data_IF_316409898419
#
_entry.id   IF_316409898419
#
_cell.length_a   1.000
_cell.length_b   1.000
_cell.length_c   1.000
_cell.angle_alpha   90.00
_cell.angle_beta   90.00
_cell.angle_gamma   90.00
#
_symmetry.space_group_name_H-M   'P 1'
#
loop_
_entity.id
_entity.type
_entity.pdbx_description
1 polymer ?
#
# COMPACT_ATOMS: atom_id res chain seq x y z
N UNK A 1 -4.07 15.63 -6.08
CA UNK A 1 -4.48 14.59 -6.93
C UNK A 1 -3.25 13.89 -7.65
N UNK A 2 -3.24 12.70 -8.04
CA UNK A 2 -2.02 11.98 -8.21
C UNK A 2 -2.34 11.76 -9.81
N UNK A 3 -0.80 12.55 -10.24
CA UNK A 3 -0.61 12.82 -11.70
C UNK A 3 0.22 11.22 -12.42
N UNK A 4 -0.51 9.87 -12.02
CA UNK A 4 -0.39 9.39 -13.13
C UNK A 4 -1.20 8.93 -14.22
N UNK A 5 -0.57 8.70 -15.53
CA UNK A 5 -1.78 8.08 -16.38
C UNK A 5 -2.44 6.94 -16.46
N UNK A 6 -3.72 6.52 -17.07
CA UNK A 6 -4.65 5.45 -17.12
C UNK A 6 -3.00 4.27 -17.53
N UNK A 7 -3.45 3.00 -16.60
CA UNK A 7 -2.67 2.17 -16.66
C UNK A 7 -2.36 0.95 -15.56
N UNK A 8 -2.00 -0.11 -15.93
CA UNK A 8 -1.71 -1.16 -15.04
C UNK A 8 0.12 -0.67 -14.26
N UNK A 9 0.05 -0.49 -12.81
CA UNK A 9 1.45 -0.46 -12.28
C UNK A 9 2.05 -1.05 -11.74
N UNK A 10 3.34 -1.58 -11.91
CA UNK A 10 4.16 -2.74 -10.63
C UNK A 10 4.25 -1.85 -10.03
N UNK A 11 3.96 -2.70 -8.38
CA UNK A 11 4.78 -1.95 -7.02
C UNK A 11 5.84 -2.40 -6.63
N UNK A 12 6.96 -1.79 -6.21
CA UNK A 12 8.29 -2.21 -6.24
C UNK A 12 8.02 -2.59 -4.68
N UNK A 13 7.62 -1.50 -3.78
CA UNK A 13 7.47 -1.67 -2.41
C UNK A 13 6.12 -1.11 -1.80
N UNK A 14 5.51 -2.18 -0.87
CA UNK A 14 4.21 -2.14 -0.08
C UNK A 14 3.91 -2.17 0.87
N UNK A 15 3.56 -1.31 1.94
CA UNK A 15 3.59 -1.56 3.14
C UNK A 15 2.25 -0.92 3.72
N UNK A 16 1.55 -2.38 5.02
CA UNK A 16 0.40 -1.39 5.51
C UNK A 16 1.88 -0.82 6.84
N UNK A 17 1.37 0.28 7.40
CA UNK A 17 1.91 0.84 8.75
C UNK A 17 0.81 1.54 9.28
N UNK A 18 1.38 1.22 11.02
CA UNK A 18 0.53 1.69 11.92
C UNK A 18 0.75 3.07 12.42
N UNK A 19 0.17 3.39 13.56
CA UNK A 19 0.77 4.32 14.12
C UNK A 19 2.23 4.52 14.95
N UNK A 20 1.71 3.52 15.37
CA UNK A 20 3.53 2.64 15.92
C UNK A 20 4.55 2.90 15.17
N UNK A 21 4.60 2.59 13.82
CA UNK A 21 5.47 2.47 12.78
C UNK A 21 5.70 0.51 12.40
N UNK A 22 4.91 0.05 12.80
CA UNK A 22 4.29 -1.30 12.79
C UNK A 22 4.26 -1.32 11.27
N UNK A 23 4.82 -2.36 10.81
CA UNK A 23 4.80 -2.67 9.05
C UNK A 23 4.58 -4.18 8.67
N UNK A 24 4.01 -4.14 8.26
CA UNK A 24 3.53 -5.15 7.35
C UNK A 24 3.22 -5.61 5.41
N UNK A 25 4.31 -6.11 5.01
CA UNK A 25 4.39 -6.50 3.59
C UNK A 25 3.30 -6.62 2.44
N UNK A 26 2.95 -5.94 1.83
CA UNK A 26 2.24 -6.72 0.85
C UNK A 26 3.14 -7.42 -0.81
N UNK A 27 2.81 -8.65 -0.83
CA UNK A 27 3.38 -8.79 -2.44
C UNK A 27 2.72 -9.13 -3.90
N UNK A 28 3.82 -8.58 -4.55
CA UNK A 28 2.52 -8.98 -5.72
C UNK A 28 2.33 -7.95 -6.26
N UNK A 29 2.22 -6.43 -5.63
CA UNK A 29 1.44 -5.54 -5.81
C UNK A 29 1.31 -5.01 -6.87
N UNK A 30 0.03 -4.57 -7.81
CA UNK A 30 -0.13 -3.80 -8.82
C UNK A 30 -0.87 -2.67 -8.05
N UNK A 31 -1.14 -2.02 -9.18
CA UNK A 31 -2.00 -0.23 -9.06
C UNK A 31 -2.33 -0.04 -10.10
N UNK A 32 -3.50 -0.19 -10.55
CA UNK A 32 -4.72 0.16 -11.75
C UNK A 32 -5.44 1.64 -11.45
N UNK A 33 -4.88 2.24 -12.83
CA UNK A 33 -5.84 3.39 -12.84
C UNK A 33 -6.34 3.61 -14.30
N UNK A 34 -7.50 3.78 -14.29
CA UNK A 34 -8.49 4.26 -15.55
C UNK A 34 -9.45 4.99 -15.04
N UNK A 35 -10.68 5.60 -16.24
CA UNK A 35 -11.54 6.51 -16.38
C UNK A 35 -12.50 5.42 -16.27
N UNK A 36 -13.60 6.18 -15.03
CA UNK A 36 -14.87 4.88 -15.39
C UNK A 36 -15.87 5.46 -16.36
N UNK A 37 -17.24 5.54 -16.75
CA UNK A 37 -18.11 6.13 -17.69
C UNK A 37 -18.12 7.23 -17.87
N UNK A 38 -18.15 8.19 -16.59
CA UNK A 38 -18.32 9.64 -16.47
C UNK A 38 -16.98 10.23 -16.72
N UNK A 39 -15.76 9.27 -17.20
CA UNK A 39 -14.48 10.50 -17.08
C UNK A 39 -13.95 10.45 -15.86
N UNK A 40 -14.22 9.93 -14.63
CA UNK A 40 -13.63 9.54 -13.62
C UNK A 40 -12.89 8.91 -12.95
N UNK A 41 -11.51 9.55 -12.69
CA UNK A 41 -10.16 8.77 -12.44
C UNK A 41 -10.39 7.65 -11.20
N UNK A 42 -10.46 6.53 -11.17
CA UNK A 42 -10.48 5.63 -10.87
C UNK A 42 -9.37 4.72 -10.39
N UNK A 43 -9.32 4.49 -9.50
CA UNK A 43 -7.92 3.42 -8.48
C UNK A 43 -8.02 2.22 -7.73
N UNK A 44 -7.24 1.45 -8.46
CA UNK A 44 -7.54 -0.19 -7.12
C UNK A 44 -6.37 -0.41 -7.10
N UNK A 45 -5.38 -1.09 -6.10
CA UNK A 45 -4.63 -2.07 -6.14
C UNK A 45 -4.94 -3.84 -5.72
N UNK A 46 -4.06 -4.62 -6.03
CA UNK A 46 -4.00 -5.84 -6.04
C UNK A 46 -2.56 -6.44 -5.19
N UNK A 47 -2.64 -7.75 -4.43
CA UNK A 47 -1.59 -7.67 -4.06
C UNK A 47 -1.48 -9.08 -2.88
N UNK A 48 -0.82 -9.95 -2.38
CA UNK A 48 -0.99 -10.59 -1.20
C UNK A 48 -0.55 -10.44 -0.17
N UNK A 49 -1.10 -10.60 0.53
CA UNK A 49 -0.71 -10.28 2.14
C UNK A 49 -1.09 -11.76 3.23
N UNK A 50 -0.50 -12.06 3.93
CA UNK A 50 -0.52 -12.29 5.04
C UNK A 50 -1.36 -12.22 5.84
N UNK A 51 -3.10 -13.04 5.85
CA UNK A 51 -4.10 -12.12 7.05
C UNK A 51 -3.62 -12.76 8.60
N UNK A 52 -3.51 -13.84 8.75
CA UNK A 52 -2.71 -13.44 10.26
C UNK A 52 -2.06 -12.14 10.90
N UNK A 53 -0.84 -12.31 10.25
CA UNK A 53 -0.31 -10.99 10.55
C UNK A 53 -1.02 -9.63 10.24
N UNK A 54 -1.89 -9.52 9.25
CA UNK A 54 -2.67 -8.38 9.43
C UNK A 54 -3.55 -8.67 10.20
N UNK A 55 -4.57 -9.39 10.90
CA UNK A 55 -5.39 -9.52 11.70
C UNK A 55 -4.58 -8.76 12.85
N UNK A 56 -3.11 -9.58 13.48
CA UNK A 56 -2.44 -9.16 14.64
C UNK A 56 -1.99 -7.37 14.63
N UNK A 57 -2.24 -7.03 13.72
CA UNK A 57 -1.63 -5.74 13.04
C UNK A 57 -2.83 -5.01 14.01
N UNK A 58 -4.25 -5.21 13.59
CA UNK A 58 -5.61 -4.59 14.04
C UNK A 58 -5.50 -5.08 15.04
N UNK A 59 -5.41 -5.84 16.21
CA UNK A 59 -5.59 -5.98 17.23
C UNK A 59 -5.23 -4.78 17.91
N UNK A 60 -4.02 -4.29 17.64
CA UNK A 60 -3.36 -3.07 18.22
C UNK A 60 -3.95 -1.60 17.46
N UNK A 61 -4.31 -1.70 16.65
CA UNK A 61 -4.43 -0.43 15.57
C UNK A 61 -5.98 -0.35 15.14
N UNK A 62 -7.02 0.21 15.63
CA UNK A 62 -8.01 -0.10 14.02
C UNK A 62 -8.01 0.28 13.07
N UNK A 63 -6.71 1.40 12.65
CA UNK A 63 -6.37 2.35 11.54
C UNK A 63 -5.26 1.82 10.67
N UNK A 64 -4.84 1.43 9.35
CA UNK A 64 -3.87 0.95 8.90
C UNK A 64 -3.51 2.30 7.85
N UNK A 65 -2.21 2.53 7.54
CA UNK A 65 -2.54 3.17 5.92
C UNK A 65 -1.18 2.45 5.11
N UNK A 66 -1.50 2.48 4.07
CA UNK A 66 -0.76 1.80 2.73
C UNK A 66 0.56 3.07 2.12
N UNK A 67 1.68 2.50 2.31
CA UNK A 67 2.40 3.35 1.79
C UNK A 67 3.40 2.57 0.19
N UNK A 68 2.89 3.13 -0.70
CA UNK A 68 3.83 2.61 -1.91
C UNK A 68 5.05 3.10 -2.67
N UNK A 69 5.62 2.03 -2.82
CA UNK A 69 7.21 2.75 -4.15
C UNK A 69 6.83 2.41 -5.22
N UNK A 70 6.71 2.73 -6.53
CA UNK A 70 6.65 2.44 -7.39
C UNK A 70 8.61 2.87 -8.10
N UNK A 71 8.48 2.31 -9.22
CA UNK A 71 9.66 2.83 -10.46
C UNK A 71 9.87 4.04 -10.71
N UNK A 72 11.36 4.93 -10.41
CA UNK A 72 11.37 6.10 -10.34
C UNK A 72 11.29 6.65 -9.21
N UNK A 73 11.43 6.17 -8.06
CA UNK A 73 11.23 6.74 -6.55
C UNK A 73 9.72 7.71 -6.62
N UNK A 74 9.00 6.86 -7.18
CA UNK A 74 7.52 7.54 -6.93
C UNK A 74 6.94 7.09 -5.83
N UNK A 75 6.39 7.91 -4.93
CA UNK A 75 6.09 7.23 -3.35
C UNK A 75 4.56 7.72 -3.58
N UNK A 76 4.17 6.57 -2.88
CA UNK A 76 2.73 7.35 -2.34
C UNK A 76 2.15 6.58 -1.38
N UNK A 77 1.19 7.28 -0.56
CA UNK A 77 0.34 7.06 0.91
C UNK A 77 -1.24 7.54 0.39
N UNK A 78 -1.76 6.40 0.98
CA UNK A 78 -3.01 6.06 1.23
C UNK A 78 -3.51 5.96 2.39
N UNK A 79 -4.08 7.19 2.75
CA UNK A 79 -4.67 7.21 4.63
C UNK A 79 -5.86 6.13 4.56
N UNK A 80 -6.19 5.28 5.19
CA UNK A 80 -7.10 4.60 5.94
C UNK A 80 -7.85 3.21 4.70
N UNK A 81 -6.95 2.92 3.73
CA UNK A 81 -7.57 2.65 2.52
C UNK A 81 -8.39 1.55 2.89
N UNK A 82 -9.71 1.29 2.05
CA UNK A 82 -10.67 0.21 2.07
C UNK A 82 -9.77 -0.96 1.75
N UNK A 83 -9.21 -1.79 2.85
CA UNK A 83 -8.73 -3.07 1.62
C UNK A 83 -9.97 -4.51 2.40
N UNK A 84 -9.57 -5.15 1.32
CA UNK A 84 -10.32 -6.89 1.05
C UNK A 84 -9.62 -7.52 0.89
N UNK A 85 -9.64 -8.71 1.74
CA UNK A 85 -9.10 -9.96 2.15
C UNK A 85 -9.63 -11.08 2.18
N UNK A 86 -9.46 -12.14 1.50
CA UNK A 86 -9.92 -13.65 1.74
C UNK A 86 -10.02 -14.02 3.43
N UNK A 87 -10.41 -14.86 3.32
CA UNK A 87 -10.93 -15.40 4.64
C UNK A 87 -10.47 -16.90 5.09
N UNK A 88 -8.78 -16.45 4.62
CA UNK A 88 -7.45 -17.70 5.07
C UNK A 88 -6.65 -17.39 6.00
N UNK A 89 -6.47 -17.40 7.07
CA UNK A 89 -5.96 -17.05 8.56
C UNK A 89 -4.99 -18.24 8.83
N UNK A 90 -4.07 -18.72 7.97
CA UNK A 90 -3.09 -19.49 8.44
C UNK A 90 -1.74 -18.71 7.90
N UNK A 91 -1.28 -19.01 9.28
CA UNK A 91 0.38 -17.78 9.60
C UNK A 91 1.14 -18.17 8.49
N UNK A 92 1.31 -19.41 7.45
CA UNK A 92 2.00 -19.42 6.69
C UNK A 92 1.53 -19.20 5.15
N UNK A 93 0.46 -18.39 5.14
CA UNK A 93 -0.13 -18.21 3.85
C UNK A 93 -0.32 -17.18 3.29
N UNK A 94 0.00 -16.66 2.73
CA UNK A 94 -0.59 -15.27 1.81
C UNK A 94 -1.90 -15.27 0.96
N UNK A 95 -2.73 -14.70 0.95
CA UNK A 95 -3.98 -14.37 0.34
C UNK A 95 -3.94 -13.25 -0.32
N UNK A 96 -5.15 -13.15 -1.93
CA UNK A 96 -4.97 -12.13 -2.46
C UNK A 96 -5.94 -10.80 -1.64
N UNK A 97 -5.54 -9.93 -1.83
CA UNK A 97 -5.89 -8.71 -1.31
C UNK A 97 -6.21 -7.26 -2.35
N UNK A 98 -7.58 -6.90 -2.26
CA UNK A 98 -8.15 -5.37 -3.28
C UNK A 98 -7.90 -4.41 -2.24
N UNK A 99 -7.67 -3.21 -2.46
CA UNK A 99 -7.00 -2.02 -1.84
C UNK A 99 -7.97 -1.36 -2.88
N UNK A 100 -8.40 0.28 -2.23
CA UNK A 100 -9.12 0.98 -2.66
C UNK A 100 -8.58 2.49 -1.87
N UNK A 101 -8.80 3.54 -2.41
CA UNK A 101 -8.82 5.12 -1.49
C UNK A 101 -9.76 4.86 -0.49
N UNK A 102 -9.31 4.93 0.76
CA UNK A 102 -10.42 5.18 1.51
C UNK A 102 -10.48 6.46 2.03
N UNK A 103 -9.84 7.36 2.98
CA UNK A 103 -9.85 8.83 3.35
C UNK A 103 -9.04 9.54 2.45
N UNK A 104 -7.49 9.30 1.87
CA UNK A 104 -7.45 10.57 1.04
C UNK A 104 -5.74 9.42 0.00
N UNK A 105 -5.52 9.94 -0.95
CA UNK A 105 -4.42 9.26 -1.85
C UNK A 105 -3.31 10.71 -1.76
N UNK A 106 -2.09 10.69 -1.48
CA UNK A 106 -1.05 11.66 -1.62
C UNK A 106 0.01 10.98 -2.45
N UNK A 107 0.58 11.78 -3.20
CA UNK A 107 1.77 11.39 -3.55
C UNK A 107 2.52 11.82 -2.12
N UNK A 108 4.19 11.41 -1.95
CA UNK A 108 5.18 11.75 -0.87
C UNK A 108 6.47 11.89 -1.07
N UNK A 109 7.44 12.47 -0.30
CA UNK A 109 8.66 12.42 -0.37
C UNK A 109 9.44 10.79 0.05
N UNK A 110 10.86 10.82 -0.58
CA UNK A 110 11.28 9.51 -0.06
C UNK A 110 11.52 9.64 1.57
N UNK A 111 11.85 10.83 1.73
CA UNK A 111 11.70 11.00 3.16
C UNK A 111 10.67 10.40 4.35
N UNK A 112 9.71 10.90 3.85
CA UNK A 112 8.16 10.74 3.98
C UNK A 112 7.97 9.76 4.32
N UNK A 113 8.16 8.73 3.29
CA UNK A 113 8.19 7.16 3.20
C UNK A 113 9.14 6.69 3.80
N UNK A 114 10.37 7.19 3.89
CA UNK A 114 10.79 6.34 5.28
C UNK A 114 10.73 6.60 6.24
N UNK A 115 10.17 7.92 7.11
CA UNK A 115 9.51 7.97 8.18
C UNK A 115 8.36 7.34 8.75
N UNK A 116 7.22 7.05 7.49
CA UNK A 116 6.86 6.33 7.72
C UNK A 116 6.39 4.58 7.70
N UNK A 117 7.52 3.91 6.82
CA UNK A 117 7.89 3.06 6.96
C UNK A 117 8.96 2.28 8.02
N UNK A 118 9.39 3.24 9.18
CA UNK A 118 10.35 2.85 9.44
C UNK A 118 11.69 2.39 9.15
N UNK A 119 11.53 2.07 8.08
CA UNK A 119 12.96 1.88 7.32
C UNK A 119 14.20 2.54 7.22
N UNK A 120 15.27 1.84 7.55
CA UNK A 120 16.81 3.02 7.08
C UNK A 120 16.88 3.18 5.55
N UNK A 121 17.05 4.46 5.54
CA UNK A 121 17.80 5.21 4.27
C UNK A 121 18.86 4.03 3.68
N UNK A 122 18.64 3.87 2.82
CA UNK A 122 19.53 2.36 2.15
C UNK A 122 20.77 3.96 1.53
N UNK A 123 21.92 3.58 2.57
CA UNK A 123 23.08 4.33 2.40
C UNK A 123 23.11 4.30 0.97
N UNK A 124 23.46 5.47 -0.10
CA UNK A 124 24.32 5.55 -0.90
C UNK A 124 25.54 4.82 -0.82
N UNK A 125 25.37 3.54 -1.78
CA UNK A 125 26.54 2.86 -2.64
C UNK A 125 27.51 4.08 -2.41
N UNK A 126 28.46 3.54 -1.93
CA UNK A 126 30.29 4.23 -2.19
C UNK A 126 30.66 3.86 -3.63
#
# INVERSE_FOLDING_TARGET
MIDLPEGLYEVDQAYLVDASRNRLSLRNVTFEIWLDKKKQKQLRGRGLINNFNFSEMLEDCEEVDLVLRFFDDYFLWLKEPVIQVGKVFEPTTESSCIFTVGESISPVSEDKFIELTGLKALGSKD
#
